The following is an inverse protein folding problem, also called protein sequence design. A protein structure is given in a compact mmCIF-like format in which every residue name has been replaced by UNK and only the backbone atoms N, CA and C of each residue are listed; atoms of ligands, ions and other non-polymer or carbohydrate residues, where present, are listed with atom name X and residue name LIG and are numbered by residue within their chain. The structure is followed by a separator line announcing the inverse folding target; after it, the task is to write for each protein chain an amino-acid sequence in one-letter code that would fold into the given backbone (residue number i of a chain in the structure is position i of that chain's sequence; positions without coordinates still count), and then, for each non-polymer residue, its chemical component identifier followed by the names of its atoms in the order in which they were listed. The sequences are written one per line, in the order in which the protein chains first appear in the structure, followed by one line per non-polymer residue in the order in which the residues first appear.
data_IF_651129332098
#
_entry.id   IF_651129332098
#
_cell.length_a   1.000
_cell.length_b   1.000
_cell.length_c   1.000
_cell.angle_alpha   90.00
_cell.angle_beta   90.00
_cell.angle_gamma   90.00
#
_symmetry.space_group_name_H-M   'P 1'
#
loop_
_entity.id
_entity.type
_entity.pdbx_description
1 polymer ?
#
# COMPACT_ATOMS: atom_id res chain seq x y z
N UNK A 1 -18.92 -1.43 -10.99
CA UNK A 1 -19.83 -0.76 -9.77
C UNK A 1 -19.04 0.03 -9.55
N UNK A 2 -17.42 0.29 -9.35
CA UNK A 2 -16.80 1.43 -8.80
C UNK A 2 -16.97 2.69 -9.83
N UNK A 3 -17.03 2.47 -11.14
CA UNK A 3 -17.14 3.15 -12.11
C UNK A 3 -18.96 4.34 -11.98
N UNK A 4 -19.53 3.36 -11.78
CA UNK A 4 -21.18 4.31 -11.18
C UNK A 4 -21.08 4.97 -9.58
N UNK A 5 -19.80 4.30 -9.39
CA UNK A 5 -19.98 5.27 -7.53
C UNK A 5 -19.28 6.55 -8.04
N UNK A 6 -18.11 6.59 -8.93
CA UNK A 6 -17.13 7.75 -9.36
C UNK A 6 -18.24 8.68 -9.81
N UNK A 7 -18.78 8.44 -11.23
CA UNK A 7 -20.16 8.54 -11.74
C UNK A 7 -20.77 9.54 -11.02
N UNK A 8 -21.35 9.11 -10.22
CA UNK A 8 -22.49 9.52 -9.07
C UNK A 8 -21.63 10.68 -8.05
N UNK A 9 -20.59 10.23 -7.89
CA UNK A 9 -19.91 11.49 -7.21
C UNK A 9 -19.76 12.91 -7.58
N UNK A 10 -19.12 12.70 -9.25
CA UNK A 10 -19.10 14.12 -9.75
C UNK A 10 -20.56 14.36 -10.08
N UNK A 11 -21.68 13.46 -10.45
CA UNK A 11 -22.82 14.29 -10.98
C UNK A 11 -23.73 15.20 -10.12
N UNK A 12 -23.37 14.45 -8.58
CA UNK A 12 -23.68 15.05 -7.26
C UNK A 12 -22.85 16.32 -6.80
N UNK A 13 -21.86 16.38 -7.12
CA UNK A 13 -20.71 17.62 -6.82
C UNK A 13 -20.89 18.75 -8.20
N UNK A 14 -21.47 18.25 -9.33
CA UNK A 14 -22.01 19.36 -10.59
C UNK A 14 -23.28 20.05 -9.93
N UNK A 15 -24.40 19.04 -9.62
CA UNK A 15 -25.61 19.72 -9.43
C UNK A 15 -25.44 20.29 -7.93
N UNK A 16 -24.32 19.66 -7.33
CA UNK A 16 -23.98 21.22 -5.68
C UNK A 16 -23.75 22.39 -6.11
N UNK A 17 -22.53 22.36 -7.31
CA UNK A 17 -21.98 23.68 -7.64
C UNK A 17 -23.11 24.67 -8.61
N UNK A 18 -24.04 24.22 -9.01
CA UNK A 18 -25.17 24.74 -10.04
C UNK A 18 -26.56 25.24 -8.89
N UNK A 19 -26.73 24.66 -7.85
CA UNK A 19 -27.52 24.78 -6.69
C UNK A 19 -27.16 26.16 -5.87
N UNK A 20 -25.68 25.98 -5.70
CA UNK A 20 -25.28 27.33 -5.06
C UNK A 20 -24.45 28.24 -5.61
N UNK A 21 -25.00 28.43 -7.15
CA UNK A 21 -23.92 29.24 -8.02
C UNK A 21 -22.84 29.23 -8.20
N UNK A 22 -22.04 28.23 -7.40
CA UNK A 22 -20.72 28.40 -7.42
C UNK A 22 -19.83 27.62 -8.64
N UNK A 23 -20.09 27.49 -9.54
CA UNK A 23 -19.73 26.85 -10.57
C UNK A 23 -18.43 27.04 -11.58
N UNK A 24 -18.24 28.72 -10.72
CA UNK A 24 -16.52 29.34 -11.11
C UNK A 24 -15.45 28.65 -9.60
N UNK A 25 -16.13 28.50 -8.85
CA UNK A 25 -15.08 27.32 -7.86
C UNK A 25 -14.88 25.97 -8.12
N UNK A 26 -16.02 25.18 -8.83
CA UNK A 26 -15.94 23.97 -9.18
C UNK A 26 -14.97 24.11 -10.09
N UNK A 27 -14.97 24.33 -11.17
CA UNK A 27 -14.20 24.62 -12.35
C UNK A 27 -12.75 24.84 -11.87
N UNK A 28 -12.54 25.78 -11.40
CA UNK A 28 -10.95 26.51 -10.68
C UNK A 28 -10.52 25.01 -9.57
N UNK A 29 -11.34 24.08 -9.16
CA UNK A 29 -11.54 23.31 -7.90
C UNK A 29 -10.64 21.84 -9.23
N UNK A 30 -11.51 21.83 -10.17
CA UNK A 30 -10.81 20.79 -11.20
C UNK A 30 -9.76 20.64 -11.65
N UNK A 31 -9.76 22.28 -12.12
CA UNK A 31 -8.42 22.14 -12.92
C UNK A 31 -7.21 21.91 -11.87
N UNK A 32 -7.37 22.38 -11.04
CA UNK A 32 -6.41 22.36 -9.61
C UNK A 32 -6.45 21.14 -9.12
N UNK A 33 -7.24 20.43 -9.56
CA UNK A 33 -7.25 18.99 -9.25
C UNK A 33 -6.67 18.06 -10.37
N UNK A 34 -6.97 18.45 -11.79
CA UNK A 34 -5.87 17.94 -12.86
C UNK A 34 -4.47 18.32 -12.60
N UNK A 35 -4.37 19.39 -12.19
CA UNK A 35 -2.88 20.01 -12.09
C UNK A 35 -1.80 19.31 -10.79
N UNK A 36 -2.54 19.10 -9.43
CA UNK A 36 -2.00 18.36 -8.76
C UNK A 36 -1.79 17.16 -8.76
N UNK A 37 -2.86 16.29 -9.98
CA UNK A 37 -2.75 14.62 -10.02
C UNK A 37 -1.70 14.76 -11.08
N UNK A 38 -1.57 15.57 -11.81
CA UNK A 38 0.24 15.50 -13.04
C UNK A 38 1.46 15.77 -11.98
N UNK A 39 1.22 16.47 -11.45
CA UNK A 39 2.63 16.73 -9.98
C UNK A 39 2.94 15.41 -9.11
N UNK A 40 1.25 15.02 -8.75
CA UNK A 40 1.67 13.69 -7.98
C UNK A 40 2.58 12.51 -8.69
N UNK A 41 1.94 12.41 -9.86
CA UNK A 41 2.19 11.47 -11.13
C UNK A 41 3.74 11.80 -11.18
N UNK A 42 4.47 12.18 -11.44
CA UNK A 42 5.81 12.66 -11.85
C UNK A 42 6.85 12.83 -10.36
N UNK A 43 6.31 13.48 -9.61
CA UNK A 43 6.76 13.18 -7.99
C UNK A 43 6.56 11.05 -7.69
N UNK A 44 5.83 10.68 -8.43
CA UNK A 44 5.62 9.11 -7.91
C UNK A 44 6.54 7.98 -9.17
N UNK A 45 6.91 8.55 -9.74
CA UNK A 45 7.33 8.33 -11.67
C UNK A 45 9.36 8.22 -10.73
N UNK A 46 9.54 9.46 -10.15
CA UNK A 46 10.88 9.74 -9.50
C UNK A 46 11.48 8.72 -8.57
N UNK A 47 10.00 8.84 -7.26
CA UNK A 47 10.57 7.95 -6.46
C UNK A 47 10.71 6.47 -6.78
N UNK A 48 9.64 6.39 -7.85
CA UNK A 48 9.74 4.89 -8.55
C UNK A 48 11.09 4.31 -9.04
N UNK A 49 11.49 4.95 -9.60
CA UNK A 49 12.26 5.11 -10.71
C UNK A 49 13.59 5.03 -9.49
N UNK A 50 13.90 5.25 -8.52
CA UNK A 50 15.05 5.29 -7.17
C UNK A 50 14.98 3.73 -6.40
N UNK A 51 13.63 3.65 -6.00
CA UNK A 51 13.64 2.26 -5.31
C UNK A 51 13.47 1.14 -6.67
N UNK A 52 13.33 1.24 -7.53
CA UNK A 52 12.94 0.42 -8.40
C UNK A 52 14.56 0.13 -9.08
N UNK A 53 15.35 0.96 -8.84
CA UNK A 53 16.85 0.72 -9.08
C UNK A 53 17.80 0.28 -8.04
N UNK A 54 17.24 0.73 -6.88
CA UNK A 54 17.94 0.02 -5.57
C UNK A 54 17.50 -1.73 -5.73
N UNK A 55 15.79 -2.11 -5.59
CA UNK A 55 15.51 -3.35 -5.79
C UNK A 55 16.08 -4.16 -6.97
N UNK A 56 16.74 -3.55 -7.66
CA UNK A 56 17.32 -4.26 -9.62
C UNK A 56 18.68 -4.67 -8.67
N UNK A 57 19.70 -3.51 -8.02
CA UNK A 57 21.08 -3.69 -7.53
C UNK A 57 20.94 -5.11 -6.44
N UNK A 58 20.12 -5.11 -5.71
CA UNK A 58 19.78 -5.77 -4.26
C UNK A 58 19.19 -7.38 -4.97
N UNK A 59 18.48 -6.91 -6.32
CA UNK A 59 18.33 -8.11 -6.80
C UNK A 59 19.61 -9.41 -7.55
N UNK A 60 20.29 -8.48 -8.39
CA UNK A 60 21.86 -8.77 -8.70
C UNK A 60 22.36 -9.41 -7.62
N UNK A 61 22.62 -8.60 -6.71
CA UNK A 61 23.70 -8.49 -5.29
C UNK A 61 23.09 -10.46 -4.91
N UNK A 62 21.98 -10.71 -4.81
CA UNK A 62 21.22 -11.55 -4.41
C UNK A 62 20.99 -11.23 -3.09
N UNK A 63 21.28 -10.17 -2.41
CA UNK A 63 20.74 -9.75 -1.19
C UNK A 63 19.18 -9.84 -1.35
N UNK A 64 18.35 -9.90 -1.91
CA UNK A 64 17.03 -10.17 -1.82
C UNK A 64 16.99 -11.60 -1.47
N UNK A 65 17.55 -12.64 -2.07
CA UNK A 65 17.32 -14.21 -1.64
C UNK A 65 18.17 -14.10 -0.53
N UNK A 66 18.76 -13.54 0.37
CA UNK A 66 19.51 -13.50 1.47
C UNK A 66 18.54 -13.20 2.22
N UNK A 67 17.47 -12.14 2.05
CA UNK A 67 16.68 -11.58 3.81
C UNK A 67 15.36 -12.57 3.06
N UNK A 68 15.25 -12.98 2.17
CA UNK A 68 14.14 -14.02 1.69
C UNK A 68 14.68 -15.38 2.07
N UNK A 69 15.83 -16.05 2.64
CA UNK A 69 16.30 -16.79 3.14
C UNK A 69 16.18 -17.06 4.37
N UNK A 70 16.50 -15.84 5.32
CA UNK A 70 16.32 -15.40 6.57
C UNK A 70 14.80 -14.89 7.41
N UNK A 71 14.19 -14.61 6.49
CA UNK A 71 12.23 -14.23 6.01
C UNK A 71 11.96 -15.42 5.98
N UNK A 72 12.35 -16.37 5.11
CA UNK A 72 11.73 -17.91 5.12
C UNK A 72 10.82 -18.64 5.97
N UNK A 73 11.08 -18.09 7.48
CA UNK A 73 10.21 -18.80 8.32
C UNK A 73 9.21 -18.16 8.56
N UNK A 74 8.85 -16.95 8.51
CA UNK A 74 7.96 -15.95 8.53
C UNK A 74 7.05 -16.01 6.95
N UNK A 75 7.78 -15.98 5.61
CA UNK A 75 7.36 -16.50 4.45
C UNK A 75 6.66 -17.56 4.67
N UNK A 76 7.00 -18.70 4.51
CA UNK A 76 6.29 -19.74 4.69
C UNK A 76 5.19 -20.17 5.90
N UNK A 77 5.17 -19.57 7.10
CA UNK A 77 4.12 -18.95 7.98
C UNK A 77 2.88 -18.23 7.08
N UNK A 78 3.37 -17.22 6.69
CA UNK A 78 2.22 -16.41 5.54
C UNK A 78 1.61 -16.76 4.82
N UNK A 79 2.15 -18.05 3.88
CA UNK A 79 1.94 -18.54 2.61
C UNK A 79 2.46 -19.59 2.39
N UNK A 80 1.34 -20.45 2.97
CA UNK A 80 2.02 -21.62 3.21
C UNK A 80 1.84 -22.73 1.80
N UNK A 81 0.89 -22.27 0.76
CA UNK A 81 1.44 -23.03 -0.30
C UNK A 81 2.89 -22.46 -0.99
N UNK A 82 3.67 -21.78 -1.08
CA UNK A 82 4.36 -21.27 -1.38
C UNK A 82 4.02 -20.16 -2.78
N UNK A 83 5.37 -19.27 -2.74
CA UNK A 83 5.31 -18.13 -4.31
C UNK A 83 6.16 -18.49 -5.17
N UNK A 84 6.53 -18.33 -6.04
CA UNK A 84 7.48 -17.96 -6.86
C UNK A 84 8.52 -16.85 -6.37
N UNK A 85 9.35 -16.97 -6.80
CA UNK A 85 10.67 -16.42 -6.06
C UNK A 85 10.75 -15.05 -6.68
N UNK A 86 10.04 -14.25 -7.48
CA UNK A 86 10.50 -13.16 -7.96
C UNK A 86 8.16 -11.99 -7.40
N UNK A 87 7.18 -13.47 -7.18
CA UNK A 87 6.60 -12.81 -6.76
C UNK A 87 6.69 -12.47 -4.77
N UNK A 88 7.81 -13.09 -4.40
CA UNK A 88 8.30 -13.31 -3.01
C UNK A 88 8.45 -12.03 -2.56
N UNK A 89 10.01 -11.74 -3.82
CA UNK A 89 10.46 -10.64 -3.76
C UNK A 89 9.84 -8.86 -4.07
N UNK A 90 8.97 -9.20 -4.89
CA UNK A 90 8.17 -8.23 -4.76
C UNK A 90 6.89 -7.57 -3.73
N UNK A 91 6.87 -8.62 -2.64
CA UNK A 91 5.63 -8.93 -1.58
C UNK A 91 7.04 -8.20 -0.49
N UNK A 92 8.27 -8.49 -0.40
CA UNK A 92 9.41 -8.08 0.70
C UNK A 92 9.38 -6.42 0.05
N UNK A 93 9.26 -6.16 -0.90
CA UNK A 93 9.65 -4.99 -1.65
C UNK A 93 8.22 -3.70 -1.06
N UNK A 94 7.10 -4.19 -1.33
CA UNK A 94 6.20 -3.72 -0.72
C UNK A 94 6.40 -3.43 0.58
N UNK A 95 7.02 -4.61 1.55
CA UNK A 95 7.15 -4.58 3.16
C UNK A 95 7.51 -3.19 3.65
N UNK A 96 9.10 -3.43 3.09
CA UNK A 96 10.73 -3.08 3.11
C UNK A 96 9.86 -1.19 3.06
N UNK A 97 9.47 -0.96 1.63
CA UNK A 97 9.02 0.47 1.21
C UNK A 97 7.90 1.14 2.45
N UNK A 98 6.66 0.50 2.77
CA UNK A 98 5.91 0.94 4.16
C UNK A 98 6.63 0.63 5.22
N UNK A 99 7.46 -0.18 5.76
CA UNK A 99 8.70 0.15 6.91
C UNK A 99 8.98 1.21 6.59
N UNK A 100 9.63 1.29 5.40
CA UNK A 100 10.70 2.34 5.49
C UNK A 100 9.77 4.09 5.41
N UNK A 101 8.71 3.80 5.43
CA UNK A 101 7.78 4.62 4.90
C UNK A 101 8.02 5.81 3.86
N UNK A 102 8.05 5.48 2.48
CA UNK A 102 7.92 5.14 1.35
C UNK A 102 6.46 4.90 0.48
N UNK A 103 5.77 5.22 1.63
CA UNK A 103 4.18 4.54 1.42
C UNK A 103 4.26 4.62 0.17
N UNK A 104 4.08 5.60 -0.88
CA UNK A 104 3.69 6.21 -2.58
C UNK A 104 4.24 5.30 -3.17
N UNK A 105 5.63 4.45 -2.79
CA UNK A 105 6.09 3.24 -3.67
C UNK A 105 5.61 1.92 -3.27
N UNK A 106 5.15 1.90 -1.83
CA UNK A 106 4.96 0.77 -1.32
C UNK A 106 3.27 0.48 -2.15
N UNK A 107 2.32 1.08 -2.45
CA UNK A 107 1.02 1.07 -2.95
C UNK A 107 1.66 0.40 -4.95
N UNK A 108 2.31 0.81 -5.45
CA UNK A 108 2.85 0.45 -6.50
C UNK A 108 3.76 -1.02 -6.66
N UNK A 109 4.48 -1.39 -5.56
CA UNK A 109 5.06 -2.60 -5.49
C UNK A 109 3.61 -3.80 -4.73
N UNK A 110 2.62 -2.88 -4.10
CA UNK A 110 1.84 -4.00 -3.88
C UNK A 110 0.41 -4.35 -5.10
N UNK A 111 0.16 -3.27 -6.09
CA UNK A 111 -0.20 -3.65 -6.82
C UNK A 111 0.63 -4.13 -7.76
N UNK A 112 1.70 -4.63 -7.70
CA UNK A 112 2.89 -5.14 -8.56
C UNK A 112 2.63 -6.68 -8.18
N UNK A 113 2.69 -7.24 -7.06
CA UNK A 113 2.81 -7.55 -6.55
C UNK A 113 1.54 -8.52 -6.31
N UNK A 114 0.32 -8.15 -6.44
CA UNK A 114 -1.08 -8.72 -6.38
C UNK A 114 -1.00 -9.41 -7.64
N UNK A 115 -1.08 -8.71 -8.47
CA UNK A 115 -1.05 -8.97 -10.19
C UNK A 115 -0.34 -9.93 -10.26
N UNK A 116 1.12 -10.40 -9.76
CA UNK A 116 1.79 -11.84 -9.75
C UNK A 116 1.05 -12.84 -9.15
N UNK A 117 0.18 -12.27 -7.93
CA UNK A 117 -0.52 -13.54 -6.81
C UNK A 117 -1.62 -13.67 -7.49
N UNK A 118 -2.32 -13.03 -8.70
CA UNK A 118 -3.05 -13.18 -9.03
C UNK A 118 -3.27 -13.78 -10.59
N UNK A 119 -2.16 -13.71 -11.16
CA UNK A 119 -1.12 -14.68 -12.04
C UNK A 119 -1.14 -16.20 -11.77
N UNK A 120 -0.53 -16.01 -10.54
CA UNK A 120 -0.37 -17.45 -9.99
C UNK A 120 -1.92 -18.42 -9.21
N UNK A 121 -3.02 -17.35 -8.85
CA UNK A 121 -4.49 -18.23 -9.11
C UNK A 121 -4.86 -18.21 -10.18
N UNK A 122 -4.35 -18.38 -11.51
CA UNK A 122 -4.49 -18.87 -12.70
C UNK A 122 -6.05 -17.43 -13.03
N UNK A 123 -5.69 -16.53 -12.86
CA UNK A 123 -7.26 -15.33 -12.76
C UNK A 123 -8.25 -15.50 -12.64
N UNK A 124 -8.69 -16.68 -11.36
CA UNK A 124 -9.77 -16.90 -10.97
C UNK A 124 -10.32 -15.68 -10.57
N UNK A 125 -12.00 -15.46 -10.70
CA UNK A 125 -12.51 -14.36 -10.34
C UNK A 125 -13.01 -14.86 -8.26
N UNK A 126 -11.80 -15.84 -8.07
CA UNK A 126 -11.94 -15.75 -6.45
C UNK A 126 -10.64 -15.77 -6.12
N UNK A 127 -10.41 -14.99 -5.13
CA UNK A 127 -9.13 -14.50 -4.38
C UNK A 127 -8.40 -15.91 -3.63
N UNK A 128 -7.26 -15.74 -4.05
CA UNK A 128 -6.54 -16.68 -3.48
C UNK A 128 -6.33 -16.56 -1.80
N UNK A 129 -5.92 -17.41 -0.99
CA UNK A 129 -5.16 -17.41 0.62
C UNK A 129 -4.60 -16.24 1.05
N UNK A 130 -3.42 -16.48 -0.85
CA UNK A 130 -2.18 -15.44 -0.32
C UNK A 130 -2.87 -14.94 -0.77
N UNK A 131 -3.08 -13.94 -1.75
CA UNK A 131 -4.30 -12.85 -2.15
C UNK A 131 -4.62 -12.08 -0.92
N UNK A 132 -5.54 -13.41 0.26
CA UNK A 132 -6.30 -12.52 0.99
C UNK A 132 -5.36 -12.11 1.95
N UNK A 133 -4.25 -12.89 2.41
CA UNK A 133 -2.80 -12.80 3.33
C UNK A 133 -2.45 -11.36 3.03
N UNK A 134 -1.84 -11.52 1.97
CA UNK A 134 -0.80 -9.87 1.32
C UNK A 134 -1.52 -8.94 1.36
N UNK A 135 -2.97 -8.60 1.21
CA UNK A 135 -3.81 -7.16 1.28
C UNK A 135 -3.75 -7.06 2.57
N UNK A 136 -3.99 -8.29 3.82
CA UNK A 136 -4.60 -8.14 5.12
C UNK A 136 -3.23 -7.33 5.79
N UNK A 137 -1.66 -8.30 5.70
CA UNK A 137 -0.49 -7.72 6.19
C UNK A 137 -0.55 -6.42 5.41
N UNK A 138 -0.43 -6.27 4.42
CA UNK A 138 0.14 -4.94 3.59
C UNK A 138 -0.91 -3.46 4.28
N UNK A 139 -1.89 -3.58 4.54
CA UNK A 139 -2.78 -2.69 5.19
C UNK A 139 -2.54 -2.60 6.68
N UNK A 140 -2.72 -3.83 7.20
CA UNK A 140 -1.93 -4.24 8.80
C UNK A 140 -0.34 -3.47 8.66
N UNK A 141 0.40 -2.98 8.14
CA UNK A 141 1.55 -2.84 8.22
C UNK A 141 1.77 -1.55 9.00
N UNK A 142 3.43 -2.10 9.57
CA UNK A 142 3.92 -0.92 10.34
C UNK A 142 4.91 -0.06 9.83
N UNK A 143 4.55 1.57 10.10
CA UNK A 143 5.44 2.17 9.55
C UNK A 143 7.01 3.05 10.66
N UNK A 144 7.94 1.81 10.75
CA UNK A 144 8.88 2.26 11.69
C UNK A 144 9.60 3.89 11.81
N UNK A 145 8.82 5.20 11.18
CA UNK A 145 9.17 6.12 10.59
C UNK A 145 7.78 6.28 10.01
N UNK A 146 6.74 7.60 11.20
CA UNK A 146 5.51 8.12 10.44
C UNK A 146 5.68 9.59 9.89
N UNK A 147 6.72 9.44 8.74
CA UNK A 147 7.03 10.98 8.76
C UNK A 147 6.01 11.72 7.87
N UNK A 148 4.77 11.24 7.11
CA UNK A 148 3.80 11.97 6.76
C UNK A 148 3.21 12.38 7.87
N UNK A 149 2.69 11.40 9.30
CA UNK A 149 1.72 11.66 10.41
C UNK A 149 2.98 12.78 10.87
N UNK A 150 4.40 12.90 11.43
CA UNK A 150 4.75 13.79 11.83
C UNK A 150 4.74 15.36 11.05
N UNK A 151 4.59 15.14 10.16
CA UNK A 151 4.83 16.66 8.84
C UNK A 151 3.51 17.28 9.57
N UNK A 152 2.14 16.35 8.97
CA UNK A 152 1.41 16.82 9.46
C UNK A 152 0.35 17.27 10.77
N UNK A 153 1.50 16.65 11.65
CA UNK A 153 1.13 16.82 13.23
C UNK A 153 2.30 18.75 13.13
N UNK A 154 3.23 18.53 12.90
CA UNK A 154 4.08 19.57 12.49
C UNK A 154 3.60 20.74 12.31
N UNK A 155 3.11 20.76 10.78
CA UNK A 155 1.96 21.72 10.31
C UNK A 155 0.91 22.67 11.06
N UNK A 156 0.25 21.43 11.75
CA UNK A 156 -0.74 21.83 12.92
C UNK A 156 -0.19 22.31 14.14
N UNK A 157 0.98 22.61 13.90
CA UNK A 157 1.36 23.41 15.29
C UNK A 157 1.56 22.52 16.81
N UNK A 158 2.12 21.22 16.50
CA UNK A 158 2.05 20.37 17.72
C UNK A 158 3.51 20.30 18.32
N UNK A 159 3.70 21.13 19.70
CA UNK A 159 4.99 21.34 20.27
C UNK A 159 5.83 19.74 19.93
N UNK A 160 5.40 18.60 19.85
CA UNK A 160 6.18 17.40 19.96
C UNK A 160 5.06 16.87 18.49
N UNK A 161 5.76 16.71 17.68
CA UNK A 161 5.36 15.71 16.60
C UNK A 161 5.93 14.70 16.45
N UNK A 162 6.76 14.28 17.20
CA UNK A 162 7.70 13.14 17.22
C UNK A 162 6.88 12.12 18.25
N UNK A 163 6.00 12.48 19.12
CA UNK A 163 5.65 11.93 20.12
C UNK A 163 4.63 10.99 20.04
N UNK A 164 4.23 10.70 18.51
CA UNK A 164 3.33 9.57 17.68
C UNK A 164 3.85 8.35 17.62
N UNK A 165 5.29 8.12 17.39
CA UNK A 165 5.97 7.36 16.45
C UNK A 165 5.61 6.04 17.75
N UNK A 166 5.88 6.17 19.23
CA UNK A 166 5.79 4.99 19.93
C UNK A 166 4.07 4.24 19.40
N UNK A 167 3.22 4.92 20.07
CA UNK A 167 1.96 4.41 20.04
C UNK A 167 1.63 3.98 18.83
N UNK A 168 1.84 4.88 17.24
CA UNK A 168 1.51 4.06 15.94
C UNK A 168 2.68 2.89 16.08
N UNK A 169 3.81 2.54 15.98
CA UNK A 169 4.14 1.37 16.23
C UNK A 169 3.69 0.12 16.80
N UNK A 170 3.25 0.69 18.23
CA UNK A 170 1.93 -0.53 19.05
C UNK A 170 0.85 -0.68 18.14
N UNK A 171 0.28 0.32 18.09
CA UNK A 171 -0.91 0.15 17.07
C UNK A 171 -1.18 -1.17 15.82
N UNK A 172 0.47 -0.46 15.19
CA UNK A 172 0.56 -1.64 14.27
C UNK A 172 0.85 -2.64 14.40
N UNK A 173 1.85 -3.04 15.36
CA UNK A 173 1.89 -4.32 15.94
C UNK A 173 0.84 -5.27 15.64
N UNK A 174 -0.47 -4.19 16.58
CA UNK A 174 -0.99 -5.43 17.06
C UNK A 174 -2.34 -5.14 15.98
N UNK A 175 -2.36 -4.82 15.33
CA UNK A 175 -3.40 -4.51 14.21
C UNK A 175 -2.86 -5.43 12.97
N UNK A 176 -1.55 -5.44 12.94
CA UNK A 176 -0.90 -6.45 12.16
C UNK A 176 -0.35 -8.02 12.30
N UNK A 177 -0.75 -8.60 14.00
CA UNK A 177 -1.32 -9.88 14.65
C UNK A 177 -2.70 -10.02 14.61
N UNK A 178 -3.51 -9.34 14.86
CA UNK A 178 -4.54 -9.19 14.40
C UNK A 178 -5.38 -9.77 12.73
N UNK A 179 -5.09 -8.86 12.41
CA UNK A 179 -5.23 -9.50 10.55
C UNK A 179 -4.63 -11.07 9.95
N UNK A 180 -3.35 -11.09 10.45
CA UNK A 180 -2.98 -12.51 10.67
C UNK A 180 -3.77 -13.44 11.31
N UNK A 181 -3.77 -13.25 12.37
CA UNK A 181 -4.50 -14.11 12.96
C UNK A 181 -5.81 -14.91 12.67
N UNK A 182 -6.55 -13.48 12.07
CA UNK A 182 -8.06 -13.94 11.26
C UNK A 182 -7.43 -14.20 10.06
N UNK A 183 -6.76 -13.71 9.14
CA UNK A 183 -6.64 -14.57 8.09
C UNK A 183 -6.11 -15.94 8.44
N UNK A 184 -5.44 -16.84 9.41
CA UNK A 184 -5.12 -18.10 9.01
C UNK A 184 -6.30 -18.51 9.76
N UNK A 185 -6.77 -18.07 11.01
CA UNK A 185 -8.50 -19.00 11.78
C UNK A 185 -9.44 -19.45 10.34
N UNK A 186 -9.54 -18.26 9.44
CA UNK A 186 -10.47 -18.67 8.03
C UNK A 186 -9.28 -19.33 6.93
N UNK A 187 -8.54 -19.28 6.56
CA UNK A 187 -7.13 -20.51 5.97
C UNK A 187 -7.44 -21.56 6.74
N UNK A 188 -7.50 -22.49 7.39
CA UNK A 188 -7.89 -23.56 8.42
C UNK A 188 -9.24 -23.79 8.41
N UNK A 189 -10.24 -23.25 8.07
CA UNK A 189 -11.60 -24.22 7.68
C UNK A 189 -12.19 -23.96 6.65
N UNK A 190 -10.88 -24.63 5.53
CA UNK A 190 -11.03 -24.73 4.24
C UNK A 190 -10.83 -25.71 3.55
N UNK A 191 -10.47 -26.83 4.78
CA UNK A 191 -10.10 -28.40 4.55
C UNK A 191 -11.39 -29.30 5.05
#
# INVERSE_FOLDING_TARGET
MMNYIWAGMLVLGILFAVINGRLGEFSEGLMKSCTDGVYFILGLAGIMGVWSGIMNIAKETGLIDLVAQKTKPLIRYLFPKGLRKETTAMILMSFTANLFGAGNSATVFSIKAMSMLDAENNRSETASNAMCMFIAVNMSMIQLVPITVIKIRSEAGSVNSGSIIIPAIIAGLISMIASIMVCKFYERKRI
#
